data_IF_773621890605
#
_entry.id   IF_773621890605
#
_cell.length_a   1.000
_cell.length_b   1.000
_cell.length_c   1.000
_cell.angle_alpha   90.00
_cell.angle_beta   90.00
_cell.angle_gamma   90.00
#
_symmetry.space_group_name_H-M   'P 1'
#
loop_
_entity.id
_entity.type
_entity.pdbx_description
1 polymer ?
#
# COMPACT_ATOMS: atom_id res chain seq x y z
N UNK A 1 -1.22 -8.00 -16.65
CA UNK A 1 -2.61 -8.57 -15.58
C UNK A 1 -2.97 -7.51 -14.47
N UNK A 2 -4.19 -7.56 -14.28
CA UNK A 2 -4.02 -6.61 -13.36
C UNK A 2 -3.37 -7.41 -11.87
N UNK A 3 -3.86 -6.59 -10.92
CA UNK A 3 -3.35 -6.92 -9.53
C UNK A 3 -4.62 -7.41 -8.76
N UNK A 4 -4.07 -8.63 -7.84
CA UNK A 4 -5.23 -8.89 -7.02
C UNK A 4 -4.98 -8.49 -5.50
N UNK A 5 -5.63 -7.73 -5.03
CA UNK A 5 -5.15 -7.21 -3.57
C UNK A 5 -4.95 -8.79 -2.59
N UNK A 6 -5.76 -9.47 -2.76
CA UNK A 6 -5.74 -10.91 -1.99
C UNK A 6 -4.61 -11.86 -2.39
N UNK A 7 -3.68 -11.26 -3.22
CA UNK A 7 -2.53 -12.27 -3.75
C UNK A 7 -1.19 -11.22 -3.29
N UNK A 8 -1.26 -9.83 -3.18
CA UNK A 8 -0.41 -9.00 -3.10
C UNK A 8 -0.12 -8.45 -1.69
N UNK A 9 -1.39 -7.80 -0.57
CA UNK A 9 -0.77 -7.77 0.44
C UNK A 9 -0.29 -8.68 1.25
N UNK A 10 -0.64 -9.89 1.18
CA UNK A 10 -0.28 -10.93 2.10
C UNK A 10 1.18 -11.21 2.09
N UNK A 11 1.92 -10.70 0.50
CA UNK A 11 3.41 -10.67 0.11
C UNK A 11 4.26 -10.09 2.06
N UNK A 12 3.36 -8.58 1.59
CA UNK A 12 3.85 -7.41 2.01
C UNK A 12 3.40 -7.07 3.76
N UNK A 13 2.35 -7.70 4.05
CA UNK A 13 2.27 -8.29 6.14
C UNK A 13 2.64 -8.78 6.53
N UNK A 14 3.70 -9.96 6.41
CA UNK A 14 4.81 -10.81 6.95
C UNK A 14 5.93 -9.95 7.50
N UNK A 15 5.86 -8.45 6.92
CA UNK A 15 6.81 -7.20 7.75
C UNK A 15 6.35 -7.10 9.31
N UNK A 16 7.23 -7.53 10.00
CA UNK A 16 6.83 -7.68 11.57
C UNK A 16 6.35 -6.20 12.08
N UNK A 17 7.10 -4.87 11.37
CA UNK A 17 6.72 -3.51 11.41
C UNK A 17 5.50 -2.90 10.91
N UNK A 18 5.07 -3.94 9.86
CA UNK A 18 3.68 -3.32 9.37
C UNK A 18 2.21 -4.20 9.58
N UNK A 19 1.40 -3.39 10.17
CA UNK A 19 0.05 -3.56 10.71
C UNK A 19 -0.95 -4.47 10.09
N UNK A 20 -1.08 -3.75 8.51
CA UNK A 20 -1.51 -4.23 7.66
C UNK A 20 -1.53 -3.15 6.40
N UNK A 21 -1.43 -3.37 4.89
CA UNK A 21 -1.50 -2.97 4.14
C UNK A 21 -2.62 -3.30 2.87
N UNK A 22 -2.86 -2.59 2.24
CA UNK A 22 -3.86 -2.34 1.11
C UNK A 22 -3.68 -1.69 0.02
N UNK A 23 -3.23 -2.48 -1.19
CA UNK A 23 -3.36 -2.12 -2.38
C UNK A 23 -4.41 -1.35 -3.68
N UNK A 24 -4.22 -0.22 -3.85
CA UNK A 24 -5.20 1.02 -4.86
C UNK A 24 -4.50 0.80 -6.26
N UNK A 25 -5.15 1.58 -6.99
CA UNK A 25 -4.71 1.87 -7.75
C UNK A 25 -5.33 3.50 -8.51
N UNK A 26 -4.17 4.44 -8.67
CA UNK A 26 -4.10 5.71 -8.95
C UNK A 26 -4.28 6.10 -10.15
N UNK A 27 -4.50 6.85 -11.19
CA UNK A 27 -4.97 7.27 -12.08
C UNK A 27 -5.72 7.40 -13.05
N UNK A 28 -6.05 7.77 -14.03
CA UNK A 28 -6.95 7.07 -14.87
C UNK A 28 -7.21 6.00 -15.18
N UNK A 29 -8.32 5.23 -15.68
CA UNK A 29 -8.84 3.71 -16.39
C UNK A 29 -8.25 3.59 -17.14
N UNK A 30 -7.48 2.89 -17.02
CA UNK A 30 -6.44 1.91 -18.26
C UNK A 30 -5.25 2.02 -18.29
N UNK A 31 -4.58 3.55 -17.07
CA UNK A 31 -3.52 3.52 -16.93
C UNK A 31 -3.55 3.83 -15.17
N UNK A 32 -3.76 3.36 -14.53
CA UNK A 32 -3.43 3.18 -13.00
C UNK A 32 -2.16 2.22 -12.91
N UNK A 33 -1.79 3.04 -11.82
CA UNK A 33 -0.64 2.46 -11.20
C UNK A 33 -0.96 2.32 -9.57
N UNK A 34 -0.35 0.88 -9.66
CA UNK A 34 -0.91 0.40 -8.47
C UNK A 34 0.45 1.38 -6.83
N UNK A 35 -0.04 1.46 -5.79
CA UNK A 35 0.17 1.82 -4.89
C UNK A 35 0.01 1.35 -3.65
N UNK A 36 1.00 1.01 -2.92
CA UNK A 36 0.43 -0.23 -1.83
C UNK A 36 0.58 0.63 -0.04
N UNK A 37 -0.45 1.00 -0.28
CA UNK A 37 -0.82 2.00 1.24
C UNK A 37 -0.54 0.91 2.73
N UNK A 38 0.27 1.45 3.53
CA UNK A 38 0.95 0.94 4.69
C UNK A 38 0.49 1.78 5.69
N UNK A 39 0.11 0.81 6.54
CA UNK A 39 0.02 1.30 8.41
C UNK A 39 0.67 0.73 9.06
N UNK A 40 1.69 1.25 9.84
CA UNK A 40 2.72 0.76 10.69
C UNK A 40 1.82 0.21 11.85
N UNK A 41 2.82 -1.14 12.19
CA UNK A 41 2.14 -1.75 13.63
C UNK A 41 2.52 -0.13 15.07
N UNK A 42 1.19 -0.24 16.07
CA UNK A 42 1.99 0.52 17.09
C UNK A 42 3.28 0.70 17.65
N UNK A 43 3.55 1.56 17.88
CA UNK A 43 4.89 1.55 18.69
C UNK A 43 5.74 1.97 17.83
N UNK A 44 5.73 1.85 16.30
CA UNK A 44 6.42 1.93 15.07
C UNK A 44 6.77 3.32 14.68
N UNK A 45 7.84 4.29 14.89
CA UNK A 45 7.80 5.75 14.27
C UNK A 45 7.80 5.81 13.24
N UNK A 46 7.25 7.04 12.68
CA UNK A 46 7.14 7.29 11.78
C UNK A 46 8.43 7.61 10.53
N UNK A 47 9.51 7.87 11.42
CA UNK A 47 10.56 8.61 10.49
C UNK A 47 10.99 6.93 9.93
N UNK A 48 10.85 5.51 11.01
CA UNK A 48 11.33 4.69 10.15
C UNK A 48 11.14 4.26 8.37
N UNK A 49 10.33 4.62 8.47
CA UNK A 49 9.26 3.91 7.01
C UNK A 49 10.11 4.03 5.82
N UNK A 50 10.91 4.63 6.21
CA UNK A 50 12.13 5.23 4.52
C UNK A 50 12.64 3.41 4.72
N UNK A 51 13.42 2.94 6.03
CA UNK A 51 14.32 1.55 6.13
C UNK A 51 13.21 0.15 5.81
N UNK A 52 11.59 0.49 6.55
CA UNK A 52 11.13 -0.28 6.08
C UNK A 52 10.34 -0.48 4.63
N UNK A 53 10.40 0.91 3.83
CA UNK A 53 10.16 0.88 2.48
C UNK A 53 10.64 0.17 2.02
N UNK A 54 11.90 -0.05 2.05
CA UNK A 54 13.16 -0.34 1.20
C UNK A 54 12.85 -2.28 1.71
N UNK A 55 12.62 -2.42 2.95
CA UNK A 55 12.19 -4.12 3.48
C UNK A 55 11.15 -4.75 2.54
N UNK A 56 10.54 -3.36 2.18
CA UNK A 56 9.08 -4.12 1.74
C UNK A 56 9.18 -4.50 0.10
N UNK A 57 10.10 -3.69 -0.21
CA UNK A 57 10.60 -3.45 -1.87
C UNK A 57 11.28 -5.02 -2.39
N UNK A 58 12.33 -5.60 -1.11
CA UNK A 58 12.91 -6.33 -1.19
C UNK A 58 11.83 -8.04 -0.62
N UNK A 59 11.13 -7.31 0.35
CA UNK A 59 9.89 -8.51 -0.20
C UNK A 59 8.77 -8.90 -1.70
N UNK A 60 8.80 -7.56 -1.91
CA UNK A 60 8.03 -8.01 -3.29
C UNK A 60 8.94 -8.21 -4.43
N UNK A 61 9.99 -7.85 -4.52
CA UNK A 61 11.23 -8.10 -5.56
C UNK A 61 10.96 -9.38 -5.86
N UNK A 62 10.87 -10.67 -4.69
CA UNK A 62 10.56 -12.01 -5.01
C UNK A 62 9.83 -12.73 -5.37
N UNK A 63 8.61 -12.27 -5.84
CA UNK A 63 7.36 -12.55 -6.50
C UNK A 63 7.43 -11.40 -7.78
N UNK A 64 6.99 -12.11 -9.10
CA UNK A 64 6.83 -11.20 -10.69
C UNK A 64 5.81 -10.59 -9.70
N UNK A 65 4.58 -11.04 -9.27
CA UNK A 65 3.24 -10.19 -9.36
C UNK A 65 3.29 -9.44 -8.12
N UNK A 66 4.24 -9.14 -7.16
CA UNK A 66 4.35 -7.68 -6.28
C UNK A 66 5.85 -7.20 -6.81
N UNK A 67 6.63 -7.36 -7.65
CA UNK A 67 7.56 -6.94 -8.02
C UNK A 67 7.14 -5.99 -8.97
N UNK A 68 6.16 -5.24 -9.66
CA UNK A 68 5.48 -4.75 -9.89
C UNK A 68 4.69 -3.17 -9.03
N UNK A 69 5.07 -3.22 -8.12
CA UNK A 69 4.59 -2.38 -7.07
C UNK A 69 5.86 -1.44 -6.46
N UNK A 70 6.08 -0.76 -7.25
CA UNK A 70 7.00 0.42 -6.84
C UNK A 70 6.37 1.73 -6.03
N UNK A 71 5.29 1.74 -5.70
CA UNK A 71 5.08 3.04 -4.82
C UNK A 71 4.40 2.74 -3.62
N UNK A 72 4.96 3.23 -2.50
CA UNK A 72 4.34 2.86 -1.19
C UNK A 72 4.52 3.85 -0.21
N UNK A 73 3.17 4.19 0.76
CA UNK A 73 2.56 5.29 1.01
C UNK A 73 2.55 4.80 2.62
N UNK A 74 3.13 5.33 3.05
CA UNK A 74 2.56 5.19 4.68
C UNK A 74 1.06 6.11 4.85
N UNK A 75 0.41 5.60 5.85
CA UNK A 75 -0.72 6.07 6.00
C UNK A 75 -1.01 5.89 7.69
N UNK A 76 -1.75 7.11 8.50
CA UNK A 76 -1.36 7.21 9.45
C UNK A 76 -2.74 5.89 10.24
N UNK A 77 -3.36 5.77 9.62
CA UNK A 77 -4.47 4.58 10.41
C UNK A 77 -5.74 4.34 9.33
N UNK A 78 -5.89 3.40 8.74
CA UNK A 78 -6.79 2.93 7.83
C UNK A 78 -8.07 3.07 7.82
N UNK A 79 -9.11 3.38 7.04
CA UNK A 79 -10.73 3.80 7.68
C UNK A 79 -10.66 1.95 8.64
N UNK A 80 -12.11 1.89 8.75
CA UNK A 80 -12.46 1.15 9.69
C UNK A 80 -13.17 -0.09 8.35
N UNK A 81 -13.82 0.15 7.07
CA UNK A 81 -14.47 -0.04 6.31
C UNK A 81 -13.70 -0.52 5.40
N UNK A 82 -12.58 -0.25 5.45
CA UNK A 82 -11.09 -1.74 4.52
C UNK A 82 -10.95 -2.78 4.97
N UNK A 83 -11.52 -3.08 6.04
CA UNK A 83 -11.30 -4.60 6.89
C UNK A 83 -12.24 -5.46 6.50
N UNK A 84 -13.50 -4.79 6.11
CA UNK A 84 -14.42 -5.80 5.25
C UNK A 84 -14.42 -5.32 3.54
N UNK A 85 -13.46 -5.29 3.03
CA UNK A 85 -13.14 -4.65 1.79
C UNK A 85 -13.95 -4.11 1.13
N UNK A 86 -14.61 -3.16 1.93
CA UNK A 86 -16.14 -2.50 1.77
C UNK A 86 -14.85 -1.47 0.40
N UNK A 87 -15.70 -1.03 -0.88
CA UNK A 87 -15.42 -0.45 -2.19
C UNK A 87 -15.27 0.75 -1.36
N UNK A 88 -16.16 1.47 -0.83
CA UNK A 88 -16.10 2.96 -0.16
C UNK A 88 -15.02 3.05 0.73
N UNK A 89 -14.31 2.19 1.34
CA UNK A 89 -12.92 2.18 1.96
C UNK A 89 -11.86 2.45 1.23
N UNK A 90 -11.94 1.23 -0.25
CA UNK A 90 -10.65 1.12 -1.12
C UNK A 90 -10.61 2.76 -1.96
N UNK A 91 -11.99 3.02 -2.16
CA UNK A 91 -11.94 4.38 -3.29
C UNK A 91 -11.66 5.58 -2.21
N UNK A 92 -11.69 5.87 -1.02
CA UNK A 92 -11.47 6.61 -0.16
C UNK A 92 -9.81 6.87 -0.54
N UNK A 93 -9.14 5.08 -0.21
CA UNK A 93 -7.87 5.55 0.26
C UNK A 93 -7.07 5.55 -0.76
N UNK A 94 -7.63 5.31 -2.10
CA UNK A 94 -6.87 5.62 -3.54
C UNK A 94 -7.54 6.82 -3.60
N UNK A 95 -8.45 7.63 -3.59
CA UNK A 95 -8.32 9.58 -3.32
C UNK A 95 -7.14 10.17 -2.27
N UNK A 96 -7.13 9.54 -1.53
CA UNK A 96 -6.15 10.17 -0.32
C UNK A 96 -4.13 9.81 -1.20
N UNK A 97 -4.53 8.42 -1.64
CA UNK A 97 -3.03 8.26 -1.97
C UNK A 97 -2.66 8.79 -3.50
N UNK A 98 -4.01 9.22 -4.01
CA UNK A 98 -3.58 10.35 -5.02
C UNK A 98 -2.87 11.74 -4.55
N UNK A 99 -3.99 12.36 -3.84
CA UNK A 99 -3.20 13.34 -3.04
C UNK A 99 -2.34 13.50 -2.79
N UNK A 100 -1.40 12.36 -2.09
CA UNK A 100 -0.30 12.81 -1.77
C UNK A 100 0.68 12.65 -2.73
N UNK A 101 0.39 11.69 -3.59
CA UNK A 101 1.41 11.78 -5.07
C UNK A 101 1.65 13.35 -5.25
N UNK A 102 0.67 13.94 -5.46
CA UNK A 102 0.29 15.37 -5.89
C UNK A 102 1.40 15.85 -5.00
N UNK A 103 1.29 15.61 -3.83
CA UNK A 103 1.61 16.97 -3.03
C UNK A 103 3.53 16.29 -2.86
N UNK A 104 3.65 15.27 -3.28
CA UNK A 104 5.02 14.72 -2.80
C UNK A 104 5.78 15.20 -4.29
N UNK A 105 5.80 15.76 -5.24
CA UNK A 105 5.87 16.32 -6.69
C UNK A 105 6.50 17.82 -6.39
#
# INVERSE_FOLDING_TARGET
GPLYTEQVEPVFNVHPQVRRTALVGVGAAGAQRAVLCVELAAGVHAGEFARIERELRQLGARHPHTARVATFLRHPGFPVDIRHNAKIGREKLAAWAAAQLRQGQ
#
